data_IF_396780926812
#
_entry.id   IF_396780926812
#
_cell.length_a   1.000
_cell.length_b   1.000
_cell.length_c   1.000
_cell.angle_alpha   90.00
_cell.angle_beta   90.00
_cell.angle_gamma   90.00
#
_symmetry.space_group_name_H-M   'P 1'
#
loop_
_entity.id
_entity.type
_entity.pdbx_description
1 polymer ?
#
# COMPACT_ATOMS: atom_id res chain seq x y z
N UNK A 1 -2.40 -20.31 29.29
CA UNK A 1 -1.60 -19.42 28.48
C UNK A 1 -0.92 -18.82 28.52
N UNK A 2 0.23 -18.61 29.12
CA UNK A 2 1.31 -18.04 29.45
C UNK A 2 0.93 -16.65 28.26
N UNK A 3 1.37 -15.83 28.95
CA UNK A 3 1.43 -14.31 28.70
C UNK A 3 2.33 -13.78 27.45
N UNK A 4 2.43 -14.67 27.22
CA UNK A 4 3.91 -14.25 25.95
C UNK A 4 2.96 -12.93 24.94
N UNK A 5 3.48 -12.04 25.22
CA UNK A 5 3.46 -10.83 24.59
C UNK A 5 3.86 -11.03 22.93
N UNK A 6 3.08 -10.60 21.99
CA UNK A 6 3.43 -11.32 20.78
C UNK A 6 4.78 -9.57 20.90
N UNK A 7 5.83 -9.57 19.72
CA UNK A 7 6.43 -8.40 19.81
C UNK A 7 5.57 -7.66 19.10
N UNK A 8 5.87 -6.08 19.40
CA UNK A 8 4.90 -5.32 18.30
C UNK A 8 4.87 -5.13 17.66
N UNK A 9 4.14 -4.88 16.09
CA UNK A 9 4.07 -4.81 15.07
C UNK A 9 5.11 -3.81 14.69
N UNK A 10 6.00 -3.56 13.58
CA UNK A 10 6.42 -2.10 13.50
C UNK A 10 5.44 -1.78 12.24
N UNK A 11 5.01 -0.35 12.17
CA UNK A 11 4.10 0.14 11.36
C UNK A 11 5.05 1.52 10.70
N UNK A 12 4.62 1.37 9.36
CA UNK A 12 5.54 2.16 8.70
C UNK A 12 4.09 3.11 7.79
N UNK A 13 4.30 4.28 8.00
CA UNK A 13 3.49 5.38 7.21
C UNK A 13 3.45 5.42 5.79
N UNK A 14 3.08 5.87 4.82
CA UNK A 14 3.42 6.31 3.65
C UNK A 14 2.76 8.01 3.04
N UNK A 15 3.09 8.32 3.31
CA UNK A 15 2.73 9.50 2.82
C UNK A 15 2.92 10.29 1.38
N UNK A 16 2.34 10.50 0.35
CA UNK A 16 2.27 11.09 -0.94
C UNK A 16 1.62 12.58 -1.03
N UNK A 17 2.19 13.53 -1.25
CA UNK A 17 1.45 15.17 -1.15
C UNK A 17 1.67 15.74 -2.63
N UNK A 18 1.31 16.06 -3.11
CA UNK A 18 1.71 17.11 -3.87
C UNK A 18 3.07 18.27 -4.01
N UNK A 19 2.72 19.65 -3.45
CA UNK A 19 3.99 20.50 -2.68
C UNK A 19 3.10 21.00 -0.77
N UNK A 20 2.63 20.62 -0.75
CA UNK A 20 2.07 21.18 0.22
C UNK A 20 2.07 20.72 1.81
N UNK A 21 3.27 21.34 2.45
CA UNK A 21 3.71 20.71 3.85
C UNK A 21 2.38 20.36 4.61
N UNK A 22 1.74 21.40 4.68
CA UNK A 22 0.15 21.40 5.58
C UNK A 22 -0.99 20.08 4.94
N UNK A 23 -0.80 19.64 4.10
CA UNK A 23 -1.55 18.49 3.46
C UNK A 23 -0.85 17.46 4.20
N UNK A 24 0.96 17.16 4.31
CA UNK A 24 1.67 16.43 4.66
C UNK A 24 1.68 16.12 6.27
N UNK A 25 1.48 17.16 6.69
CA UNK A 25 1.08 16.94 8.08
C UNK A 25 -0.02 16.19 8.61
N UNK A 26 -0.84 17.06 8.00
CA UNK A 26 -2.20 15.95 8.18
C UNK A 26 -2.45 14.90 7.74
N UNK A 27 -2.01 14.43 7.24
CA UNK A 27 -1.80 12.70 6.54
C UNK A 27 -0.94 12.22 7.19
N UNK A 28 -0.05 12.81 8.09
CA UNK A 28 0.96 12.24 9.05
C UNK A 28 0.29 11.65 10.48
N UNK A 29 -0.51 13.04 10.81
CA UNK A 29 -0.68 13.68 11.97
C UNK A 29 -2.66 12.31 12.30
N UNK A 30 -3.14 12.16 11.19
CA UNK A 30 -4.31 10.97 11.01
C UNK A 30 -3.51 9.43 11.29
N UNK A 31 -2.65 9.59 10.79
CA UNK A 31 -2.38 8.00 10.71
C UNK A 31 -1.57 7.67 11.76
N UNK A 32 -0.76 8.68 12.39
CA UNK A 32 0.05 8.23 13.54
C UNK A 32 -0.90 8.24 15.11
N UNK A 33 -2.82 9.18 14.96
CA UNK A 33 -3.22 8.99 15.45
C UNK A 33 -4.02 7.66 15.57
N UNK A 34 -3.72 6.92 14.52
CA UNK A 34 -4.86 5.82 14.04
C UNK A 34 -3.03 4.41 15.15
N UNK A 35 -2.45 4.93 14.88
CA UNK A 35 -1.00 3.84 15.38
C UNK A 35 -1.71 4.00 17.51
N UNK A 36 -1.88 5.39 17.40
CA UNK A 36 -1.86 5.55 19.07
C UNK A 36 -2.92 4.89 19.74
N UNK A 37 -3.80 4.21 18.69
CA UNK A 37 -4.97 3.21 19.51
C UNK A 37 -4.44 2.14 19.49
N UNK A 38 -3.83 1.48 19.22
CA UNK A 38 -3.11 0.11 19.29
C UNK A 38 -1.41 -0.11 20.30
N UNK A 39 -2.06 -0.40 21.41
CA UNK A 39 -0.56 -0.43 22.07
C UNK A 39 0.05 -1.55 21.74
N UNK A 40 0.10 -2.18 20.74
CA UNK A 40 0.52 -3.37 20.18
C UNK A 40 1.27 -2.97 18.61
N UNK A 41 0.91 -1.72 18.71
CA UNK A 41 1.75 -1.18 16.96
C UNK A 41 2.75 -0.14 17.71
N UNK A 42 4.33 -0.33 16.77
CA UNK A 42 5.11 0.62 17.26
C UNK A 42 5.12 1.37 15.92
N UNK A 43 5.75 2.64 15.61
CA UNK A 43 6.05 3.69 14.10
C UNK A 43 7.61 3.14 14.40
N UNK A 44 7.09 2.86 13.12
CA UNK A 44 8.72 2.53 12.44
C UNK A 44 9.55 3.56 11.64
N UNK A 45 8.70 3.83 10.95
CA UNK A 45 9.16 5.17 9.27
C UNK A 45 8.01 5.75 8.95
N UNK A 46 8.38 6.80 8.56
CA UNK A 46 7.42 7.79 8.09
C UNK A 46 8.15 7.59 6.29
N UNK A 47 7.46 7.31 5.35
CA UNK A 47 8.07 7.53 4.16
C UNK A 47 6.99 8.64 3.40
N UNK A 48 7.78 9.34 2.85
CA UNK A 48 7.25 11.05 2.11
C UNK A 48 7.68 11.08 0.58
N UNK A 49 7.38 10.70 -0.15
CA UNK A 49 6.86 11.44 -1.51
C UNK A 49 6.36 12.27 -1.62
N UNK A 50 7.14 13.59 -2.93
CA UNK A 50 5.90 14.64 -2.90
C UNK A 50 6.15 14.32 -5.16
N UNK A 51 5.27 15.15 -5.55
CA UNK A 51 4.97 15.09 -6.68
C UNK A 51 3.69 14.61 -7.33
N UNK A 52 3.31 15.07 -8.59
CA UNK A 52 1.73 14.28 -9.30
C UNK A 52 1.98 14.74 -10.56
N UNK A 53 1.43 13.92 -11.51
CA UNK A 53 0.94 13.49 -12.44
C UNK A 53 2.72 12.70 -13.40
N UNK A 54 3.35 13.08 -14.49
CA UNK A 54 4.52 12.73 -14.65
C UNK A 54 5.23 11.94 -13.25
N UNK A 55 5.59 12.66 -12.65
CA UNK A 55 6.28 12.30 -11.20
C UNK A 55 6.02 11.32 -10.16
N UNK A 56 4.87 10.70 -10.46
CA UNK A 56 4.39 9.71 -9.44
C UNK A 56 5.42 8.29 -9.61
N UNK A 57 5.73 8.40 -10.89
CA UNK A 57 6.71 7.34 -11.41
C UNK A 57 7.99 6.90 -10.16
N UNK A 58 8.10 8.59 -9.88
CA UNK A 58 9.35 8.39 -8.92
C UNK A 58 9.03 8.80 -7.87
N UNK A 59 9.40 7.65 -7.20
CA UNK A 59 8.76 7.39 -5.67
C UNK A 59 10.05 7.00 -5.10
N UNK A 60 10.97 7.89 -4.73
CA UNK A 60 12.26 7.15 -4.00
C UNK A 60 11.55 6.35 -3.02
N UNK A 61 10.78 7.30 -1.92
CA UNK A 61 10.54 7.22 -0.46
C UNK A 61 9.67 5.81 -0.34
N UNK A 62 8.73 5.80 -1.34
CA UNK A 62 7.63 4.62 -1.57
C UNK A 62 9.27 3.07 -2.07
N UNK A 63 9.90 3.18 -2.70
CA UNK A 63 10.95 1.81 -3.40
C UNK A 63 12.01 2.06 -1.81
N UNK A 64 12.24 3.11 -1.38
CA UNK A 64 12.99 2.29 0.43
C UNK A 64 11.80 1.98 0.89
N UNK A 65 10.61 1.81 1.21
CA UNK A 65 9.96 1.42 2.04
C UNK A 65 9.53 -0.24 1.42
N UNK A 66 9.18 -0.27 -0.19
CA UNK A 66 9.44 -1.70 -0.11
C UNK A 66 10.58 -2.69 0.40
N UNK A 67 11.73 -1.82 -0.10
CA UNK A 67 13.24 -2.35 0.04
C UNK A 67 12.97 -2.65 1.95
N UNK A 68 12.60 -1.96 2.57
CA UNK A 68 13.27 -2.28 3.78
C UNK A 68 11.42 -3.43 4.45
N UNK A 69 10.66 -3.44 3.46
CA UNK A 69 9.76 -4.98 3.96
C UNK A 69 10.23 -5.57 3.00
N UNK A 70 10.96 -5.86 2.09
CA UNK A 70 11.53 -7.37 1.52
C UNK A 70 12.85 -7.81 3.21
N UNK A 71 13.75 -6.50 3.72
CA UNK A 71 14.42 -7.06 4.93
C UNK A 71 13.84 -7.45 6.27
N UNK A 72 12.15 -7.23 6.00
CA UNK A 72 11.61 -8.08 7.44
C UNK A 72 11.71 -6.61 8.22
N UNK A 73 12.15 -4.90 8.03
CA UNK A 73 11.55 -4.51 9.28
C UNK A 73 10.29 -3.73 9.48
N UNK A 74 9.38 -4.06 8.21
CA UNK A 74 8.10 -3.54 8.25
C UNK A 74 7.10 -4.72 8.31
N UNK A 75 5.87 -4.41 9.58
CA UNK A 75 4.80 -5.54 9.35
C UNK A 75 3.99 -5.11 8.82
N UNK A 76 3.65 -4.00 8.61
CA UNK A 76 2.00 -2.84 8.39
C UNK A 76 2.09 -1.69 7.94
N UNK A 77 1.92 -1.32 6.73
CA UNK A 77 1.83 -0.16 6.28
C UNK A 77 0.45 0.56 6.50
N UNK A 78 0.47 1.85 6.43
CA UNK A 78 -0.97 2.96 7.08
C UNK A 78 -0.74 3.95 5.81
N UNK A 79 -1.60 3.99 4.77
CA UNK A 79 -1.67 5.16 3.86
C UNK A 79 -2.85 5.69 3.93
N UNK A 80 -3.50 6.41 3.45
CA UNK A 80 -4.50 7.57 3.18
C UNK A 80 -5.62 7.02 2.33
N UNK A 81 -4.96 5.92 1.23
CA UNK A 81 -6.05 5.88 0.53
C UNK A 81 -5.48 4.90 -0.69
N UNK A 82 -5.92 4.05 -1.28
CA UNK A 82 -5.95 3.31 -2.57
C UNK A 82 -4.59 4.19 -3.35
N UNK A 83 -5.51 5.48 -4.00
CA UNK A 83 -4.99 6.46 -5.00
C UNK A 83 -3.40 6.84 -4.12
N UNK A 84 -3.25 6.75 -3.12
CA UNK A 84 -1.68 7.62 -2.58
C UNK A 84 -0.93 6.13 -2.71
N UNK A 85 -1.08 4.55 -2.94
CA UNK A 85 -0.18 3.88 -3.08
C UNK A 85 0.14 3.61 -4.74
N UNK A 86 -0.95 3.87 -5.42
CA UNK A 86 -0.96 3.46 -6.83
C UNK A 86 -1.95 4.25 -7.93
N UNK A 87 -1.22 4.47 -9.15
CA UNK A 87 -2.42 5.25 -9.73
C UNK A 87 -3.19 4.71 -11.02
N UNK A 88 -2.83 3.56 -10.70
CA UNK A 88 -3.95 2.83 -11.38
C UNK A 88 -3.82 0.98 -10.77
N UNK A 89 -4.95 0.43 -11.30
CA UNK A 89 -5.71 -0.81 -10.41
C UNK A 89 -4.37 -2.02 -10.48
N UNK A 90 -3.90 -1.89 -11.85
CA UNK A 90 -2.90 -2.84 -11.93
C UNK A 90 -2.01 -2.70 -11.13
N UNK A 91 -1.19 -1.85 -11.20
CA UNK A 91 0.13 -1.58 -10.15
C UNK A 91 -0.60 -1.52 -8.75
N UNK A 92 -1.59 -1.00 -8.44
CA UNK A 92 -1.95 -1.62 -7.10
C UNK A 92 -2.26 -3.01 -6.65
N UNK A 93 -2.36 -3.82 -7.37
CA UNK A 93 -1.89 -5.12 -7.12
C UNK A 93 -1.13 -5.58 -7.50
N UNK A 94 -0.15 -4.99 -7.49
CA UNK A 94 1.01 -5.49 -7.94
C UNK A 94 1.54 -5.02 -6.98
N UNK A 95 1.55 -4.25 -6.18
CA UNK A 95 1.84 -3.69 -5.12
C UNK A 95 1.55 -4.91 -3.76
N UNK A 96 0.26 -4.83 -3.43
CA UNK A 96 -0.62 -5.72 -2.52
C UNK A 96 -0.02 -6.76 -3.12
N UNK A 97 -0.03 -7.89 -3.84
CA UNK A 97 0.73 -8.71 -3.62
C UNK A 97 2.03 -9.25 -3.52
N UNK A 98 3.11 -8.30 -3.50
CA UNK A 98 4.01 -8.50 -3.55
C UNK A 98 3.90 -8.52 -1.50
N UNK A 99 3.46 -7.30 -1.26
CA UNK A 99 2.92 -7.32 0.27
C UNK A 99 2.73 -8.53 0.73
N UNK A 100 1.88 -9.19 0.55
CA UNK A 100 1.25 -10.41 1.26
C UNK A 100 2.26 -11.69 0.65
N UNK A 101 2.91 -11.69 0.00
CA UNK A 101 3.93 -12.38 -0.21
C UNK A 101 5.07 -12.29 0.97
N UNK A 102 5.19 -11.21 1.35
CA UNK A 102 6.24 -10.98 2.34
C UNK A 102 5.45 -10.76 3.42
N UNK A 103 4.38 -10.86 3.86
CA UNK A 103 3.60 -10.85 5.29
C UNK A 103 3.41 -9.47 5.40
N UNK A 104 3.19 -8.95 4.82
CA UNK A 104 3.15 -7.59 5.29
C UNK A 104 1.80 -6.85 4.72
N UNK A 105 0.66 -6.19 5.90
CA UNK A 105 -0.68 -5.98 5.82
C UNK A 105 -0.59 -4.55 5.02
N UNK A 106 -1.56 -3.72 4.48
CA UNK A 106 -1.53 -2.64 4.68
C UNK A 106 -2.76 -2.33 5.18
N UNK A 107 -3.25 -1.08 5.19
CA UNK A 107 -4.50 -0.22 5.83
C UNK A 107 -4.58 0.55 5.34
N UNK A 108 -5.73 1.27 4.13
CA UNK A 108 -6.24 2.15 3.59
C UNK A 108 -6.94 3.06 4.57
N UNK A 109 -6.87 4.23 5.25
CA UNK A 109 -7.77 4.85 5.92
C UNK A 109 -8.64 5.43 5.22
N UNK A 110 -8.81 6.19 4.37
CA UNK A 110 -10.30 6.81 3.37
C UNK A 110 -11.35 5.00 3.14
N UNK A 111 -10.78 4.27 2.73
CA UNK A 111 -11.68 3.41 2.37
C UNK A 111 -11.48 2.70 3.25
N UNK A 112 -11.38 2.20 4.53
CA UNK A 112 -11.61 1.75 6.03
C UNK A 112 -11.58 0.64 5.54
N UNK A 113 -10.07 -0.03 4.57
CA UNK A 113 -10.04 -1.15 4.21
C UNK A 113 -8.32 -2.57 4.79
N UNK A 114 -8.55 -3.24 5.25
CA UNK A 114 -7.45 -3.67 5.73
C UNK A 114 -6.84 -5.42 6.02
N UNK A 115 -6.10 -5.21 5.27
CA UNK A 115 -5.38 -6.80 4.13
C UNK A 115 -5.13 -7.62 4.98
N UNK A 116 -5.14 -7.24 6.41
CA UNK A 116 -5.22 -8.53 7.31
C UNK A 116 -6.36 -9.01 8.11
N UNK A 117 -7.41 -8.32 7.94
CA UNK A 117 -8.82 -8.27 8.81
C UNK A 117 -9.94 -8.99 7.53
N UNK A 118 -9.71 -7.96 6.48
CA UNK A 118 -10.48 -8.15 5.00
C UNK A 118 -10.21 -9.43 4.34
N UNK A 119 -10.66 -10.37 4.21
CA UNK A 119 -9.88 -11.74 4.08
C UNK A 119 -10.82 -11.22 1.92
N UNK A 120 -12.18 -10.83 1.95
CA UNK A 120 -12.52 -10.77 0.97
C UNK A 120 -11.97 -9.76 0.09
N UNK A 121 -10.78 -9.25 0.45
CA UNK A 121 -9.89 -8.40 -0.47
C UNK A 121 -9.16 -8.80 -0.82
N UNK A 122 -8.08 -9.69 -0.36
CA UNK A 122 -7.50 -11.16 -0.90
C UNK A 122 -8.16 -12.28 -2.18
N UNK A 123 -9.22 -12.05 -1.85
CA UNK A 123 -10.05 -13.21 -2.60
C UNK A 123 -10.58 -11.76 -4.06
N UNK A 124 -10.70 -10.83 -4.23
CA UNK A 124 -10.72 -9.94 -4.62
C UNK A 124 -9.47 -9.68 -5.82
N UNK A 125 -8.25 -9.70 -4.90
CA UNK A 125 -6.97 -9.41 -5.71
C UNK A 125 -6.86 -10.70 -6.51
N UNK A 126 -6.86 -12.39 -5.90
CA UNK A 126 -7.05 -13.31 -6.53
C UNK A 126 -7.80 -13.28 -8.19
N UNK A 127 -8.95 -13.23 -7.67
CA UNK A 127 -9.79 -12.96 -9.08
C UNK A 127 -9.19 -12.01 -9.98
N UNK A 128 -9.23 -10.77 -9.60
CA UNK A 128 -8.29 -9.65 -10.66
C UNK A 128 -7.32 -9.65 -11.49
N UNK A 129 -6.38 -10.65 -10.64
CA UNK A 129 -5.20 -11.15 -11.49
C UNK A 129 -5.45 -11.98 -12.38
N UNK A 130 -6.67 -12.93 -12.28
CA UNK A 130 -6.84 -14.01 -13.19
C UNK A 130 -7.72 -13.22 -14.19
N UNK A 131 -8.41 -12.48 -13.88
CA UNK A 131 -8.77 -11.65 -14.97
C UNK A 131 -8.38 -11.03 -16.05
N UNK A 132 -7.34 -10.49 -15.18
CA UNK A 132 -6.25 -9.72 -15.88
C UNK A 132 -5.32 -10.33 -16.64
N UNK A 133 -4.62 -11.55 -16.65
CA UNK A 133 -3.64 -12.38 -17.06
C UNK A 133 -4.39 -12.72 -18.38
N UNK A 134 -5.97 -13.29 -18.38
CA UNK A 134 -6.95 -13.71 -19.46
C UNK A 134 -6.69 -12.62 -20.24
N UNK A 135 -7.04 -11.31 -20.38
CA UNK A 135 -7.21 -10.28 -20.68
C UNK A 135 -5.77 -9.76 -21.33
N UNK A 136 -4.74 -9.87 -21.10
CA UNK A 136 -3.69 -9.67 -21.47
C UNK A 136 -3.14 -10.79 -22.51
N UNK A 137 -3.59 -12.22 -22.66
CA UNK A 137 -3.67 -13.06 -23.87
C UNK A 137 -4.04 -13.25 -25.25
N UNK A 138 -5.93 -12.61 -24.84
CA UNK A 138 -6.76 -12.42 -25.56
C UNK A 138 -6.37 -10.81 -26.40
N UNK A 139 -5.98 -9.85 -25.77
CA UNK A 139 -5.44 -8.45 -26.52
C UNK A 139 -4.31 -8.36 -27.37
N UNK A 140 -3.65 -9.23 -26.90
CA UNK A 140 -2.53 -9.34 -27.47
C UNK A 140 -0.99 -8.76 -26.91
N UNK A 141 0.05 -8.50 -27.17
CA UNK A 141 1.47 -8.00 -26.52
C UNK A 141 1.51 -6.65 -26.66
N UNK A 142 0.94 -6.68 -28.00
CA UNK A 142 1.50 -5.11 -28.78
C UNK A 142 0.68 -4.28 -28.09
N UNK A 143 -0.55 -4.42 -27.68
CA UNK A 143 -1.33 -3.04 -27.41
C UNK A 143 -2.09 -3.26 -25.89
N UNK A 144 -0.96 -3.70 -25.08
CA UNK A 144 -1.34 -3.71 -23.88
C UNK A 144 -0.72 -2.52 -22.63
N UNK A 145 0.02 -1.98 -23.35
CA UNK A 145 0.11 -0.99 -22.81
C UNK A 145 -1.31 0.47 -22.16
N UNK A 146 -1.89 0.23 -24.00
CA UNK A 146 -3.50 0.95 -23.88
C UNK A 146 -4.39 0.83 -23.46
N UNK A 147 -4.47 -0.44 -23.06
CA UNK A 147 -5.80 -1.01 -22.88
C UNK A 147 -5.78 -2.02 -21.41
N UNK A 148 -4.61 -1.23 -20.32
CA UNK A 148 -4.93 -1.56 -19.24
C UNK A 148 -5.88 -1.17 -18.59
N UNK A 149 -6.98 -1.88 -17.93
CA UNK A 149 -8.04 -1.11 -17.46
C UNK A 149 -7.87 -0.17 -16.12
N UNK A 150 -8.31 0.87 -15.86
CA UNK A 150 -8.36 2.22 -15.24
C UNK A 150 -9.84 1.83 -14.11
N UNK A 151 -9.43 1.07 -13.49
CA UNK A 151 -10.90 1.40 -12.20
C UNK A 151 -10.36 2.51 -11.17
N UNK A 152 -11.58 3.72 -11.73
CA UNK A 152 -11.06 4.40 -10.94
C UNK A 152 -12.24 4.88 -9.83
#
# INVERSE_FOLDING_TARGET
MSGQKNAPLNVAIYCRVGFSEYALEIQKQRAAAVIREHDDWNLATIYTDFGTGPQFNRRPSFKMMMADCRKGLIDKILVRSISTLARDTWSCMKVLRELSALGVTIRFLDENVDTETDSQWMEFLNFYSALSAIWREEIGAAETSDIVPVIQ
#
